data_IF_983671913148
#
_entry.id   IF_983671913148
#
_cell.length_a   1.000
_cell.length_b   1.000
_cell.length_c   1.000
_cell.angle_alpha   90.00
_cell.angle_beta   90.00
_cell.angle_gamma   90.00
#
_symmetry.space_group_name_H-M   'P 1'
#
loop_
_entity.id
_entity.type
_entity.pdbx_description
1 polymer ?
#
# COMPACT_ATOMS: atom_id res chain seq x y z
N UNK A 1 9.98 20.79 -11.54
CA UNK A 1 9.49 19.06 -12.34
C UNK A 1 8.14 19.00 -12.34
N UNK A 2 7.98 19.32 -10.89
CA UNK A 2 6.12 19.62 -10.37
C UNK A 2 5.52 20.43 -11.30
N UNK A 3 6.08 21.75 -10.88
CA UNK A 3 5.09 22.97 -11.91
C UNK A 3 5.07 22.47 -13.85
N UNK A 4 5.72 21.73 -14.35
CA UNK A 4 6.00 21.31 -15.99
C UNK A 4 4.62 19.91 -15.58
N UNK A 5 4.78 19.23 -14.70
CA UNK A 5 3.56 18.01 -14.50
C UNK A 5 1.79 19.33 -14.36
N UNK A 6 1.65 20.25 -13.36
CA UNK A 6 0.43 20.75 -13.25
C UNK A 6 0.36 21.74 -14.09
N UNK A 7 1.60 22.12 -15.30
CA UNK A 7 0.97 22.85 -16.53
C UNK A 7 0.62 21.73 -17.58
N UNK A 8 1.31 20.63 -17.82
CA UNK A 8 0.29 19.50 -18.67
C UNK A 8 -0.85 19.39 -18.02
N UNK A 9 -1.02 18.74 -16.94
CA UNK A 9 -2.74 18.71 -16.44
C UNK A 9 -3.52 19.87 -16.95
N UNK A 10 -3.48 21.34 -16.64
CA UNK A 10 -3.76 22.02 -17.31
C UNK A 10 -3.79 22.28 -18.53
N UNK A 11 -3.17 22.24 -19.34
CA UNK A 11 -3.40 22.61 -20.64
C UNK A 11 -4.11 21.42 -21.46
N UNK A 12 -3.76 20.08 -21.04
CA UNK A 12 -4.58 19.07 -21.55
C UNK A 12 -5.64 18.79 -20.72
N UNK A 13 -6.31 19.50 -19.79
CA UNK A 13 -7.49 19.19 -19.29
C UNK A 13 -8.59 18.13 -18.66
N UNK A 14 -7.07 17.38 -18.19
CA UNK A 14 -7.29 16.23 -17.70
C UNK A 14 -7.57 15.49 -16.26
N UNK A 15 -7.38 16.72 -15.55
CA UNK A 15 -8.07 16.89 -14.24
C UNK A 15 -9.09 17.11 -14.18
N UNK A 16 -9.43 18.76 -14.54
CA UNK A 16 -11.13 19.09 -15.00
C UNK A 16 -11.44 17.93 -15.43
N UNK A 17 -11.52 16.96 -16.39
CA UNK A 17 -12.47 16.09 -16.56
C UNK A 17 -12.98 14.66 -15.40
N UNK A 18 -11.56 14.45 -14.89
CA UNK A 18 -11.51 13.79 -14.18
C UNK A 18 -12.50 14.19 -12.96
N UNK A 19 -12.28 15.75 -12.85
CA UNK A 19 -13.11 15.97 -11.34
C UNK A 19 -14.91 16.18 -11.60
N UNK A 20 -15.19 16.04 -13.00
CA UNK A 20 -16.44 16.13 -13.73
C UNK A 20 -17.00 14.99 -13.51
N UNK A 21 -15.99 13.52 -13.78
CA UNK A 21 -16.57 12.39 -13.19
C UNK A 21 -16.24 12.09 -11.74
N UNK A 22 -18.02 11.77 -10.99
CA UNK A 22 -18.13 11.73 -9.59
C UNK A 22 -17.53 9.99 -9.23
N UNK A 23 -16.98 9.31 -9.91
CA UNK A 23 -16.71 7.93 -9.70
C UNK A 23 -15.66 7.84 -8.70
N UNK A 24 -16.14 6.59 -8.15
CA UNK A 24 -14.31 6.11 -6.79
C UNK A 24 -13.14 6.23 -7.75
N UNK A 25 -12.95 6.19 -8.98
CA UNK A 25 -12.30 5.56 -9.89
C UNK A 25 -11.75 6.54 -10.31
N UNK A 26 -12.46 7.99 -10.73
CA UNK A 26 -11.84 9.17 -11.07
C UNK A 26 -11.72 9.94 -9.93
N UNK A 27 -11.35 9.73 -8.21
CA UNK A 27 -11.09 9.92 -7.52
C UNK A 27 -10.04 9.53 -6.98
N UNK A 28 -9.26 8.13 -7.26
CA UNK A 28 -8.43 7.34 -6.91
C UNK A 28 -7.42 7.77 -8.38
N UNK A 29 -7.81 8.03 -9.95
CA UNK A 29 -6.85 8.83 -10.30
C UNK A 29 -6.22 9.88 -9.89
N UNK A 30 -7.05 11.13 -9.16
CA UNK A 30 -6.88 12.20 -8.99
C UNK A 30 -6.06 11.84 -7.88
N UNK A 31 -6.35 11.25 -6.13
CA UNK A 31 -5.45 11.12 -5.78
C UNK A 31 -3.89 10.63 -6.11
N UNK A 32 -3.39 9.42 -7.27
CA UNK A 32 -2.61 9.42 -7.56
C UNK A 32 -2.01 10.43 -8.38
N UNK A 33 -2.43 11.43 -8.97
CA UNK A 33 -1.97 12.52 -9.55
C UNK A 33 -1.07 13.35 -8.91
N UNK A 34 -2.32 13.17 -7.44
CA UNK A 34 -1.49 14.19 -6.32
C UNK A 34 0.16 13.77 -5.77
N UNK A 35 -0.03 11.97 -5.57
CA UNK A 35 1.19 11.31 -5.59
C UNK A 35 2.18 11.53 -6.20
N UNK A 36 2.14 11.88 -7.72
CA UNK A 36 2.95 11.65 -8.54
C UNK A 36 4.00 12.94 -8.63
N UNK A 37 2.84 14.45 -8.40
CA UNK A 37 3.02 15.43 -8.21
C UNK A 37 4.20 15.59 -6.78
N UNK A 38 3.78 15.07 -5.61
CA UNK A 38 4.81 14.88 -4.27
C UNK A 38 5.80 14.39 -4.46
N UNK A 39 5.98 13.25 -5.51
CA UNK A 39 7.27 12.66 -5.92
C UNK A 39 8.31 13.43 -6.86
N UNK A 40 7.17 14.43 -7.32
CA UNK A 40 8.13 15.53 -8.17
C UNK A 40 8.90 16.84 -7.31
N UNK A 41 8.17 16.43 -6.30
CA UNK A 41 8.70 17.90 -5.58
C UNK A 41 9.56 17.10 -4.51
N UNK A 42 9.48 15.96 -3.86
CA UNK A 42 11.01 15.46 -3.42
C UNK A 42 11.67 14.98 -4.78
N UNK A 43 11.82 14.67 -5.97
CA UNK A 43 12.97 15.11 -6.47
C UNK A 43 13.46 16.09 -6.70
N UNK A 44 12.82 16.99 -7.13
CA UNK A 44 13.37 18.45 -6.85
C UNK A 44 14.06 18.74 -6.12
N UNK A 45 13.96 18.61 -4.28
CA UNK A 45 14.18 18.71 -3.34
C UNK A 45 15.59 17.99 -2.86
N UNK A 46 15.93 16.74 -3.39
CA UNK A 46 16.64 15.40 -3.04
C UNK A 46 17.96 15.60 -4.48
N UNK A 47 17.53 15.57 -5.29
CA UNK A 47 18.50 15.08 -6.60
C UNK A 47 18.98 16.94 -6.83
N UNK A 48 20.71 15.98 -7.39
CA UNK A 48 21.51 17.17 -7.81
C UNK A 48 21.44 17.62 -9.21
N UNK A 49 20.57 16.62 -10.10
CA UNK A 49 20.42 17.13 -11.25
C UNK A 49 18.78 17.00 -11.57
N UNK A 50 18.37 18.24 -12.13
CA UNK A 50 16.59 18.51 -11.78
C UNK A 50 16.45 18.74 -12.67
N UNK A 51 16.55 17.78 -14.25
CA UNK A 51 16.26 17.83 -15.55
C UNK A 51 15.20 16.71 -15.71
N UNK A 52 14.38 17.15 -17.16
CA UNK A 52 13.39 15.78 -16.74
C UNK A 52 13.71 14.52 -17.26
N UNK A 53 14.97 13.99 -17.71
CA UNK A 53 15.63 12.51 -18.44
C UNK A 53 16.01 12.36 -17.26
N UNK A 54 16.68 12.96 -16.56
CA UNK A 54 17.12 12.52 -14.78
C UNK A 54 15.46 12.03 -13.96
N UNK A 55 14.65 12.75 -14.24
CA UNK A 55 13.20 12.88 -13.37
C UNK A 55 12.70 11.23 -14.28
N UNK A 56 12.68 11.13 -15.23
CA UNK A 56 11.87 10.26 -16.15
C UNK A 56 13.35 9.02 -16.04
N UNK A 57 13.96 9.18 -15.82
CA UNK A 57 14.67 7.51 -15.83
C UNK A 57 14.50 6.84 -14.27
N UNK A 58 14.47 8.12 -13.42
CA UNK A 58 13.82 7.81 -12.13
C UNK A 58 12.75 6.61 -11.68
N UNK A 59 11.81 7.58 -12.62
CA UNK A 59 10.42 7.07 -12.72
C UNK A 59 10.52 5.54 -13.35
N UNK A 60 11.48 5.50 -13.93
CA UNK A 60 11.20 3.87 -14.98
C UNK A 60 12.11 2.90 -14.37
N UNK A 61 13.34 3.82 -13.74
CA UNK A 61 13.76 2.49 -13.15
C UNK A 61 12.75 2.07 -11.76
N UNK A 62 12.59 3.00 -11.18
CA UNK A 62 11.47 2.95 -9.75
C UNK A 62 9.85 1.45 -10.38
N UNK A 63 9.67 1.44 -11.81
CA UNK A 63 8.81 0.95 -12.60
C UNK A 63 9.62 -0.68 -12.70
N UNK A 64 10.62 -0.77 -12.91
CA UNK A 64 11.71 -1.77 -13.91
C UNK A 64 12.36 -2.67 -12.61
N UNK A 65 12.60 -2.66 -11.49
CA UNK A 65 12.99 -2.97 -10.79
C UNK A 65 12.40 -4.71 -10.17
N UNK A 66 12.05 -5.00 -11.16
CA UNK A 66 11.85 -6.57 -11.47
C UNK A 66 13.02 -7.32 -11.92
N UNK A 67 14.08 -6.98 -12.30
CA UNK A 67 15.27 -7.26 -12.50
C UNK A 67 16.31 -8.59 -11.71
N UNK A 68 16.71 -10.08 -11.90
CA UNK A 68 17.42 -10.64 -11.29
C UNK A 68 18.46 -10.70 -10.57
N UNK A 69 18.40 -10.04 -9.57
CA UNK A 69 19.53 -10.73 -8.66
C UNK A 69 19.17 -11.16 -7.39
N UNK A 70 19.71 -12.31 -7.29
CA UNK A 70 19.67 -13.19 -5.43
C UNK A 70 20.55 -12.03 -4.75
N UNK A 71 20.28 -10.88 -4.68
CA UNK A 71 20.70 -10.25 -3.62
C UNK A 71 19.39 -10.61 -2.13
N UNK A 72 20.75 -10.51 -0.61
CA UNK A 72 19.70 -10.64 0.18
C UNK A 72 19.27 -9.35 0.49
N UNK A 73 17.56 -9.39 -0.26
CA UNK A 73 16.87 -8.33 -0.05
C UNK A 73 15.85 -8.46 0.57
N UNK A 74 14.68 -7.79 1.68
CA UNK A 74 13.79 -7.38 1.60
C UNK A 74 12.39 -7.00 0.79
N UNK A 75 11.98 -8.18 0.06
CA UNK A 75 10.58 -7.92 -1.22
C UNK A 75 9.46 -7.30 -0.21
N UNK A 76 9.28 -6.02 -0.96
CA UNK A 76 8.11 -5.33 -0.34
C UNK A 76 6.94 -5.51 -1.50
N UNK A 77 5.55 -6.03 -1.33
CA UNK A 77 4.75 -6.42 -2.69
C UNK A 77 3.47 -6.23 -1.97
N UNK A 78 2.24 -5.71 -2.81
CA UNK A 78 0.95 -6.24 -2.21
C UNK A 78 0.30 -7.63 -2.12
N UNK A 79 -0.55 -8.10 -1.30
CA UNK A 79 -1.01 -9.25 -1.02
C UNK A 79 -1.40 -10.36 -2.32
N UNK A 80 -1.86 -9.29 -3.53
CA UNK A 80 -2.40 -9.57 -4.35
C UNK A 80 -1.02 -10.43 -5.78
N UNK A 81 -0.32 -9.39 -5.72
CA UNK A 81 1.12 -9.50 -6.53
C UNK A 81 1.73 -10.68 -6.06
N UNK A 82 1.80 -11.42 -4.66
CA UNK A 82 2.45 -12.12 -3.90
C UNK A 82 1.37 -13.72 -5.01
N UNK A 83 0.74 -13.35 -5.22
CA UNK A 83 0.04 -14.69 -5.58
C UNK A 83 0.94 -15.63 -6.63
N UNK A 84 1.01 -17.06 -6.24
CA UNK A 84 1.68 -17.70 -6.86
C UNK A 84 3.36 -17.92 -6.31
N UNK A 85 4.01 -17.46 -5.64
CA UNK A 85 5.13 -17.14 -4.61
C UNK A 85 4.95 -17.25 -3.69
N UNK A 86 6.66 -17.73 -3.12
CA UNK A 86 6.63 -18.17 -1.91
C UNK A 86 7.81 -17.87 -0.94
N UNK A 87 7.76 -17.40 -0.05
CA UNK A 87 8.83 -16.82 1.07
C UNK A 87 8.99 -17.65 1.66
N UNK A 88 9.97 -17.91 2.60
CA UNK A 88 10.83 -18.64 3.91
C UNK A 88 10.04 -17.46 5.28
N UNK A 89 9.87 -16.45 5.55
CA UNK A 89 9.45 -15.84 6.15
C UNK A 89 8.79 -14.42 5.50
N UNK A 90 7.13 -14.33 6.51
CA UNK A 90 6.16 -13.23 5.58
C UNK A 90 6.15 -12.42 6.61
N UNK A 91 5.86 -11.63 6.67
CA UNK A 91 5.27 -10.08 7.41
C UNK A 91 4.06 -9.72 6.70
N UNK A 92 2.52 -9.73 7.12
CA UNK A 92 1.50 -9.24 7.21
C UNK A 92 1.61 -7.87 8.00
N UNK A 93 1.35 -7.09 6.81
CA UNK A 93 1.77 -5.55 7.91
C UNK A 93 0.58 -4.74 8.03
N UNK A 94 0.04 -4.04 9.10
CA UNK A 94 -1.30 -3.40 8.64
C UNK A 94 -2.46 -4.38 8.90
N UNK A 95 -2.65 -5.28 9.88
CA UNK A 95 -3.74 -6.16 10.41
C UNK A 95 -4.69 -5.61 10.99
N UNK A 96 -5.14 -4.42 10.98
CA UNK A 96 -6.28 -3.56 11.56
C UNK A 96 -7.67 -3.69 10.60
N UNK A 97 -8.80 -2.86 11.32
CA UNK A 97 -9.72 -3.23 10.75
C UNK A 97 -10.10 -1.38 10.00
N UNK A 98 -10.23 -1.74 8.62
CA UNK A 98 -10.04 -0.51 7.82
C UNK A 98 -9.54 -0.21 6.88
N UNK A 99 -8.13 -1.19 7.40
CA UNK A 99 -6.77 -1.51 6.31
C UNK A 99 -6.95 -2.79 5.86
N UNK A 100 -6.60 -3.55 6.56
CA UNK A 100 -6.93 -5.04 6.43
C UNK A 100 -8.01 -6.13 7.06
N UNK A 101 -9.21 -6.19 6.90
CA UNK A 101 -10.32 -6.09 5.52
C UNK A 101 -10.45 -3.74 5.25
N UNK A 102 -10.05 -3.85 4.26
CA UNK A 102 -10.33 -2.13 3.75
C UNK A 102 -11.63 -1.65 4.29
N UNK A 103 -11.22 -0.36 4.31
CA UNK A 103 -12.58 0.15 4.99
C UNK A 103 -13.44 0.17 3.55
N UNK A 104 -13.58 0.46 2.49
CA UNK A 104 -14.94 -0.14 1.90
C UNK A 104 -15.60 -1.37 2.47
N UNK A 105 -14.88 -2.12 1.63
CA UNK A 105 -15.87 -3.60 2.52
C UNK A 105 -15.98 -3.77 3.89
N UNK A 106 -15.62 -3.22 4.73
CA UNK A 106 -16.16 -2.98 6.25
C UNK A 106 -17.62 -2.25 6.18
N UNK A 107 -17.51 -1.27 5.37
CA UNK A 107 -18.36 0.09 5.64
C UNK A 107 -20.01 -0.98 4.19
N UNK A 108 -19.70 -1.47 3.32
CA UNK A 108 -20.48 -1.94 2.45
C UNK A 108 -21.43 -2.46 3.13
N UNK A 109 -21.37 -3.18 4.24
CA UNK A 109 -21.98 -4.28 4.81
C UNK A 109 -22.14 -5.52 4.33
N UNK A 110 -21.58 -5.81 3.11
CA UNK A 110 -22.06 -6.97 2.36
C UNK A 110 -21.10 -8.33 2.86
N UNK A 111 -21.30 -8.80 3.16
CA UNK A 111 -20.96 -10.65 3.35
C UNK A 111 -19.82 -10.45 2.51
N UNK A 112 -20.27 -10.75 1.16
CA UNK A 112 -19.20 -11.00 0.06
C UNK A 112 -18.07 -10.32 -0.35
N UNK A 113 -17.84 -8.87 -0.03
CA UNK A 113 -16.85 -8.26 0.62
C UNK A 113 -15.91 -8.27 1.35
N UNK A 114 -16.18 -8.52 2.24
CA UNK A 114 -15.53 -9.06 3.65
C UNK A 114 -15.39 -11.19 3.29
N UNK A 115 -15.83 -11.58 2.39
CA UNK A 115 -15.19 -12.55 2.26
C UNK A 115 -13.99 -13.05 1.11
N UNK A 116 -14.41 -11.61 0.24
CA UNK A 116 -13.09 -11.47 -0.55
C UNK A 116 -11.59 -11.13 -0.10
N UNK A 117 -11.95 -10.41 1.16
CA UNK A 117 -10.90 -9.67 1.59
C UNK A 117 -10.27 -11.04 2.70
N UNK A 118 -11.10 -11.83 3.48
CA UNK A 118 -10.77 -13.05 3.72
C UNK A 118 -10.08 -14.17 3.12
N UNK A 119 -10.35 -13.72 1.64
CA UNK A 119 -10.11 -15.20 0.84
C UNK A 119 -8.30 -14.32 0.45
N UNK A 120 -8.25 -13.14 0.19
CA UNK A 120 -6.60 -12.51 0.14
C UNK A 120 -6.17 -12.45 1.07
N UNK A 121 -6.94 -12.48 2.50
CA UNK A 121 -5.88 -12.65 3.75
C UNK A 121 -5.30 -14.29 3.84
N UNK A 122 -6.00 -15.82 3.50
CA UNK A 122 -6.01 -16.48 3.62
C UNK A 122 -4.79 -16.76 2.02
N UNK A 123 -4.92 -15.74 0.78
CA UNK A 123 -3.58 -15.89 -0.01
C UNK A 123 -2.12 -15.48 1.09
N UNK A 124 -2.41 -14.30 1.70
CA UNK A 124 -1.08 -13.89 2.01
C UNK A 124 -0.71 -14.67 3.09
N UNK A 125 -1.21 -15.69 4.29
CA UNK A 125 -0.92 -16.60 5.35
C UNK A 125 -0.32 -17.45 4.22
N UNK A 126 -0.77 -18.23 3.08
CA UNK A 126 -0.20 -19.18 2.84
C UNK A 126 1.29 -18.90 2.17
N UNK A 127 1.69 -17.50 2.26
CA UNK A 127 2.80 -17.17 1.09
C UNK A 127 4.11 -17.65 1.97
N UNK A 128 3.81 -18.18 3.37
CA UNK A 128 4.66 -18.45 4.13
C UNK A 128 4.86 -19.55 3.94
N UNK A 129 6.00 -20.32 3.96
CA UNK A 129 7.02 -21.70 4.04
C UNK A 129 7.41 -21.87 5.62
N UNK A 130 7.44 -20.63 6.25
CA UNK A 130 8.44 -21.37 7.49
C UNK A 130 7.57 -20.43 8.74
N UNK A 131 7.97 -19.26 8.61
CA UNK A 131 7.36 -18.00 9.91
C UNK A 131 6.51 -16.95 9.07
N UNK A 132 5.52 -17.03 9.85
CA UNK A 132 4.60 -15.64 9.71
C UNK A 132 4.48 -14.71 10.39
N UNK A 133 4.39 -13.73 10.35
CA UNK A 133 4.10 -12.44 11.61
C UNK A 133 3.38 -11.20 10.96
N UNK A 134 2.15 -10.97 11.86
CA UNK A 134 1.37 -10.37 11.78
C UNK A 134 1.64 -9.00 12.39
N UNK A 135 1.49 -8.05 11.75
CA UNK A 135 1.45 -6.74 12.38
C UNK A 135 0.53 -5.70 12.59
N UNK A 136 0.60 -4.99 13.64
CA UNK A 136 -0.74 -4.14 13.90
C UNK A 136 0.00 -2.68 15.06
N UNK A 137 -0.92 -2.19 14.99
CA UNK A 137 -0.56 -0.65 15.20
C UNK A 137 -1.26 -0.14 16.59
N UNK A 138 -1.28 0.33 17.74
CA UNK A 138 -2.59 0.68 18.63
C UNK A 138 -2.93 2.33 18.28
N UNK A 139 -1.98 3.04 17.56
CA UNK A 139 -2.55 4.70 16.87
C UNK A 139 -2.17 4.19 15.25
N UNK A 140 -2.67 4.74 14.33
CA UNK A 140 -2.22 5.11 13.28
C UNK A 140 -2.81 6.37 12.36
N UNK A 141 -1.91 6.89 12.00
CA UNK A 141 -1.79 8.05 11.41
C UNK A 141 -1.94 7.83 10.35
N UNK A 142 -3.14 8.77 9.36
CA UNK A 142 -3.54 8.29 7.94
C UNK A 142 -3.93 10.11 7.76
N UNK A 143 -3.92 10.34 6.52
CA UNK A 143 -3.93 11.61 6.09
C UNK A 143 -4.09 12.67 6.81
N UNK A 144 -3.07 13.01 8.17
CA UNK A 144 -2.55 13.87 9.00
C UNK A 144 -3.52 13.60 10.22
N UNK A 145 -4.10 12.77 10.17
CA UNK A 145 -5.24 12.18 11.30
C UNK A 145 -4.88 10.87 12.35
N UNK A 146 -4.66 11.04 13.81
CA UNK A 146 -4.25 9.91 13.97
C UNK A 146 -5.30 9.06 15.09
N UNK A 147 -5.21 8.26 14.63
CA UNK A 147 -6.66 7.63 15.06
C UNK A 147 -6.11 5.93 15.79
N UNK A 148 -6.67 5.74 16.84
CA UNK A 148 -7.05 4.96 17.38
C UNK A 148 -6.99 3.26 16.37
N UNK A 149 -6.50 1.93 16.46
CA UNK A 149 -6.55 1.12 15.55
C UNK A 149 -7.49 0.05 16.21
N UNK A 150 -7.96 -0.42 15.22
CA UNK A 150 -8.74 -1.82 15.84
C UNK A 150 -7.89 -3.25 15.24
N UNK A 151 -7.98 -3.97 15.99
CA UNK A 151 -7.39 -5.36 15.51
C UNK A 151 -8.11 -5.98 14.51
N UNK A 152 -8.08 -6.53 13.05
CA UNK A 152 -8.51 -6.78 12.06
C UNK A 152 -9.02 -8.33 12.57
N UNK A 153 -10.19 -8.55 12.52
CA UNK A 153 -11.17 -9.32 12.53
C UNK A 153 -10.37 -10.92 12.09
N UNK A 154 -9.83 -10.56 10.84
CA UNK A 154 -8.90 -12.09 10.61
C UNK A 154 -7.91 -12.72 11.45
N UNK A 155 -7.45 -12.08 12.14
CA UNK A 155 -6.49 -12.19 13.20
C UNK A 155 -7.35 -12.73 14.39
N UNK A 156 -9.01 -12.59 14.65
CA UNK A 156 -8.97 -13.29 15.56
C UNK A 156 -10.07 -14.73 15.82
N UNK A 157 -10.28 -14.94 13.83
CA UNK A 157 -10.70 -16.07 13.38
C UNK A 157 -9.37 -17.33 13.26
N UNK A 158 -8.50 -16.80 13.69
CA UNK A 158 -7.10 -17.75 13.39
C UNK A 158 -7.16 -18.55 14.95
N UNK A 159 -6.79 -20.05 14.78
CA UNK A 159 -6.63 -21.14 15.68
C UNK A 159 -5.93 -20.51 17.02
N UNK A 160 -5.94 -20.21 18.47
CA UNK A 160 -5.19 -19.26 19.52
C UNK A 160 -3.89 -20.54 19.34
N UNK A 161 -4.09 -21.89 19.41
CA UNK A 161 -2.60 -22.78 19.20
C UNK A 161 -2.00 -22.41 18.22
N UNK A 162 -2.11 -22.19 17.25
CA UNK A 162 -1.43 -20.69 16.15
C UNK A 162 -0.70 -19.56 16.17
N UNK A 163 -1.40 -19.28 17.60
CA UNK A 163 -0.85 -17.95 17.91
C UNK A 163 0.11 -17.86 18.55
N UNK A 164 1.52 -16.71 18.45
CA UNK A 164 2.41 -16.99 19.55
C UNK A 164 2.50 -15.12 19.59
N UNK A 165 1.90 -14.92 20.26
CA UNK A 165 1.82 -13.41 21.39
C UNK A 165 3.39 -12.70 21.48
N UNK A 166 4.04 -12.19 20.38
CA UNK A 166 5.35 -11.19 20.40
C UNK A 166 5.31 -9.39 20.81
N UNK A 167 4.78 -9.14 21.96
CA UNK A 167 4.69 -7.99 21.93
C UNK A 167 5.83 -7.18 22.61
N UNK A 168 6.57 -6.71 21.57
CA UNK A 168 7.74 -5.86 22.37
C UNK A 168 7.72 -4.61 22.53
N UNK A 169 7.05 -4.27 23.97
CA UNK A 169 7.09 -3.30 24.45
C UNK A 169 7.72 -2.28 23.79
N UNK A 170 7.43 -1.08 23.04
CA UNK A 170 8.25 -0.29 22.66
C UNK A 170 8.68 0.54 24.38
N UNK A 171 10.26 0.47 24.55
CA UNK A 171 11.13 1.45 25.76
C UNK A 171 10.35 3.10 25.11
N UNK A 172 9.61 3.60 26.32
CA UNK A 172 9.88 5.14 25.63
C UNK A 172 11.25 5.36 25.56
#
# INVERSE_FOLDING_TARGET
MSKLIERVLDVTGYLDELEKDKSEESQDRIDNLKEFISIAIEFENSSEEKDLETFLTNVALTSSESGEEEDDRVSLMTIHTSKGLEFPVVFLIGMEEGLFPISRAVRSMSESDIEEERRLCYVGITRAKKELYMTLTKKRTLYGKTNPSIQSRFMEELPQECKKNLMKKCMN
#
